data_IF_534375112055
#
_entry.id   IF_534375112055
#
_cell.length_a   1.000
_cell.length_b   1.000
_cell.length_c   1.000
_cell.angle_alpha   90.00
_cell.angle_beta   90.00
_cell.angle_gamma   90.00
#
_symmetry.space_group_name_H-M   'P 1'
#
loop_
_entity.id
_entity.type
_entity.pdbx_description
1 polymer ?
#
# COMPACT_ATOMS: atom_id res chain seq x y z
N UNK A 1 -12.80 19.18 -2.41
CA UNK A 1 -12.83 17.90 -1.47
C UNK A 1 -11.96 17.18 -1.89
N UNK A 2 -11.24 16.83 -0.88
CA UNK A 2 -9.77 16.23 -0.62
C UNK A 2 -10.20 15.23 -1.98
N UNK A 3 -9.21 14.61 -3.21
CA UNK A 3 -8.93 13.34 -3.39
C UNK A 3 -8.46 12.54 -2.73
N UNK A 4 -9.17 11.21 -3.15
CA UNK A 4 -8.45 10.05 -1.97
C UNK A 4 -8.08 9.36 -3.31
N UNK A 5 -6.56 9.13 -3.25
CA UNK A 5 -6.27 8.39 -4.55
C UNK A 5 -5.51 6.99 -4.01
N UNK A 6 -5.70 5.72 -4.36
CA UNK A 6 -5.07 4.26 -4.31
C UNK A 6 -3.99 4.40 -4.91
N UNK A 7 -2.19 4.10 -4.50
CA UNK A 7 -1.20 3.44 -5.06
C UNK A 7 -0.93 2.04 -4.50
N UNK A 8 -1.54 1.14 -5.30
CA UNK A 8 -0.93 -0.37 -5.43
C UNK A 8 0.90 -0.08 -5.59
N UNK A 9 1.44 -0.79 -4.88
CA UNK A 9 2.53 -1.06 -4.56
C UNK A 9 2.78 -3.29 -4.98
N UNK A 10 4.11 -2.96 -5.43
CA UNK A 10 5.30 -4.07 -5.67
C UNK A 10 6.45 -3.73 -4.92
N UNK A 11 6.58 -2.67 -4.75
CA UNK A 11 7.75 -2.00 -4.24
C UNK A 11 9.14 -1.96 -5.36
N UNK A 12 8.05 -2.54 -6.97
CA UNK A 12 9.53 -2.20 -8.03
C UNK A 12 9.43 -0.58 -8.60
N UNK A 13 10.11 -1.08 -9.74
CA UNK A 13 10.58 0.44 -10.44
C UNK A 13 9.27 1.00 -10.73
N UNK A 14 8.19 0.09 -11.45
CA UNK A 14 7.11 0.70 -12.14
C UNK A 14 6.21 1.69 -11.27
N UNK A 15 6.12 0.15 -9.90
CA UNK A 15 5.07 0.65 -9.30
C UNK A 15 5.58 2.08 -8.41
N UNK A 16 7.21 2.16 -8.09
CA UNK A 16 7.54 3.59 -8.06
C UNK A 16 7.44 4.95 -8.89
N UNK A 17 7.04 4.60 -10.41
CA UNK A 17 7.49 5.94 -11.27
C UNK A 17 5.92 5.68 -11.16
N UNK A 18 4.80 4.95 -10.93
CA UNK A 18 3.19 5.21 -10.89
C UNK A 18 3.18 6.61 -9.71
N UNK A 19 3.98 5.94 -8.59
CA UNK A 19 3.83 6.94 -7.48
C UNK A 19 4.67 8.50 -7.59
N UNK A 20 5.65 8.13 -7.93
CA UNK A 20 6.21 9.62 -8.52
C UNK A 20 5.45 10.39 -9.52
N UNK A 21 5.15 9.59 -10.50
CA UNK A 21 3.88 10.26 -11.24
C UNK A 21 2.58 10.96 -10.43
N UNK A 22 1.97 9.98 -9.53
CA UNK A 22 1.13 10.62 -8.69
C UNK A 22 1.44 12.14 -8.02
N UNK A 23 2.45 11.92 -7.43
CA UNK A 23 3.15 13.44 -6.27
C UNK A 23 2.89 14.28 -7.44
N UNK A 24 3.88 14.63 -8.79
CA UNK A 24 4.07 15.39 -9.95
C UNK A 24 2.76 16.06 -10.34
N UNK A 25 2.13 14.96 -10.79
CA UNK A 25 0.89 15.32 -11.15
C UNK A 25 -0.17 16.16 -10.50
N UNK A 26 -0.46 15.64 -9.04
CA UNK A 26 -1.47 16.08 -8.38
C UNK A 26 -0.80 17.40 -7.17
N UNK A 27 0.71 17.61 -6.89
CA UNK A 27 1.23 18.62 -6.58
C UNK A 27 0.50 19.63 -5.73
N UNK A 28 -0.21 20.30 -6.89
CA UNK A 28 -1.12 21.32 -7.01
C UNK A 28 -2.09 21.47 -5.95
N UNK A 29 -2.65 19.71 -5.82
CA UNK A 29 -3.80 19.49 -4.80
C UNK A 29 -3.90 18.90 -3.55
N UNK A 30 -5.25 19.30 -2.69
CA UNK A 30 -5.21 18.64 -1.54
C UNK A 30 -5.70 17.05 -1.99
N UNK A 31 -4.58 15.39 -1.38
CA UNK A 31 -4.88 14.67 -1.55
C UNK A 31 -4.18 13.69 -0.51
N UNK A 32 -4.77 12.55 -0.35
CA UNK A 32 -4.98 11.77 0.58
C UNK A 32 -4.89 10.41 -0.15
N UNK A 33 -3.23 10.06 -0.09
CA UNK A 33 -2.79 8.72 -0.41
C UNK A 33 -3.10 7.87 0.25
N UNK A 34 -3.44 6.60 -0.64
CA UNK A 34 -3.26 5.35 0.31
C UNK A 34 -2.12 4.14 -0.67
N UNK A 35 -1.65 4.08 0.46
CA UNK A 35 -0.05 3.19 -0.20
C UNK A 35 -0.65 1.74 -0.23
N UNK A 36 -0.39 0.79 -0.90
CA UNK A 36 -1.19 -1.03 -0.61
C UNK A 36 -0.38 -1.67 -1.14
N UNK A 37 -0.12 -2.63 -0.16
CA UNK A 37 0.88 -3.80 -0.78
C UNK A 37 0.13 -4.90 -0.50
N UNK A 38 -0.21 -6.05 -0.78
CA UNK A 38 -0.69 -6.94 -0.49
C UNK A 38 0.27 -8.03 -0.47
N UNK A 39 0.36 -8.84 0.63
CA UNK A 39 1.29 -10.46 0.23
C UNK A 39 0.80 -11.40 0.11
N UNK A 40 0.43 -12.41 -0.51
CA UNK A 40 -0.11 -13.51 -0.75
C UNK A 40 0.43 -14.68 -0.12
N UNK A 41 -0.47 -15.64 0.27
CA UNK A 41 0.13 -16.62 1.76
C UNK A 41 1.10 -17.09 0.15
N UNK A 42 1.89 -18.42 0.86
CA UNK A 42 2.06 -19.24 -0.11
C UNK A 42 1.21 -20.72 0.56
N UNK A 43 0.85 -20.68 -0.54
CA UNK A 43 -0.76 -21.93 -0.39
C UNK A 43 0.02 -22.82 0.29
N UNK A 44 1.07 -23.19 0.92
CA UNK A 44 1.30 -24.22 1.48
C UNK A 44 2.06 -23.89 3.05
N UNK A 45 1.54 -22.97 3.76
CA UNK A 45 1.57 -22.77 5.28
C UNK A 45 0.53 -23.39 6.26
N UNK A 46 0.70 -24.50 6.81
CA UNK A 46 -0.13 -24.83 7.44
C UNK A 46 -0.63 -23.86 8.65
N UNK A 47 0.27 -23.19 9.26
CA UNK A 47 -0.09 -22.33 10.04
C UNK A 47 -1.00 -21.03 9.93
N UNK A 48 -1.33 -20.99 8.63
CA UNK A 48 -2.62 -20.22 8.18
C UNK A 48 -4.25 -20.84 8.03
N UNK A 49 -3.83 -22.05 7.99
CA UNK A 49 -4.96 -23.02 8.30
C UNK A 49 -5.82 -23.34 10.06
N UNK A 50 -4.46 -23.12 10.85
CA UNK A 50 -4.75 -23.01 12.12
C UNK A 50 -4.79 -21.72 12.84
N UNK A 51 -4.91 -20.70 11.75
CA UNK A 51 -5.66 -19.00 12.37
C UNK A 51 -4.74 -18.06 12.33
N UNK A 52 -3.61 -18.28 11.01
CA UNK A 52 -2.15 -17.56 10.94
C UNK A 52 -1.27 -17.15 12.19
N UNK A 53 -0.14 -16.96 11.91
CA UNK A 53 1.09 -16.33 12.30
C UNK A 53 0.45 -15.79 14.03
N UNK A 54 -0.15 -15.39 14.34
CA UNK A 54 -0.75 -15.00 15.19
C UNK A 54 -1.25 -16.16 16.80
N UNK A 55 -1.48 -17.29 15.51
CA UNK A 55 -1.80 -18.29 16.30
C UNK A 55 -0.60 -19.62 16.27
N UNK A 56 0.32 -19.20 15.55
CA UNK A 56 1.52 -20.25 15.66
C UNK A 56 2.69 -19.66 16.23
N UNK A 57 2.77 -17.91 16.59
CA UNK A 57 3.94 -17.73 17.50
C UNK A 57 5.44 -17.83 16.27
N UNK A 58 4.53 -18.21 14.70
CA UNK A 58 5.74 -17.91 14.13
C UNK A 58 5.74 -16.57 13.69
N UNK A 59 6.70 -15.42 13.24
CA UNK A 59 7.11 -14.10 12.99
C UNK A 59 6.82 -14.58 11.43
N UNK A 60 5.69 -13.79 10.77
CA UNK A 60 6.06 -13.83 8.98
C UNK A 60 6.42 -12.27 8.78
N UNK A 61 7.53 -13.30 7.87
CA UNK A 61 8.46 -12.17 7.34
C UNK A 61 7.93 -11.95 6.24
N UNK A 62 6.85 -11.88 5.47
CA UNK A 62 5.78 -11.43 4.57
C UNK A 62 5.51 -9.94 5.34
N UNK A 63 4.91 -10.25 6.21
CA UNK A 63 4.24 -8.77 7.13
C UNK A 63 5.34 -8.18 7.30
N UNK A 64 6.65 -8.46 7.97
CA UNK A 64 7.75 -7.60 8.12
C UNK A 64 8.09 -6.68 7.20
N UNK A 65 8.41 -7.58 5.86
CA UNK A 65 9.36 -7.07 4.57
C UNK A 65 7.90 -5.74 4.17
N UNK A 66 6.87 -6.47 3.89
CA UNK A 66 6.08 -5.51 3.53
C UNK A 66 5.67 -4.15 4.56
N UNK A 67 5.63 -4.40 5.80
CA UNK A 67 5.41 -2.84 6.69
C UNK A 67 6.93 -2.16 6.22
N UNK A 68 8.06 -2.57 6.31
CA UNK A 68 9.68 -2.01 6.20
C UNK A 68 9.35 -1.36 4.65
N UNK A 69 8.67 -2.13 3.50
CA UNK A 69 8.74 -1.28 2.53
C UNK A 69 8.08 -0.45 2.05
N UNK A 70 6.83 -0.39 3.11
CA UNK A 70 6.08 0.79 3.06
C UNK A 70 6.08 1.92 3.80
N UNK A 71 6.86 1.65 4.52
CA UNK A 71 7.63 2.81 6.01
C UNK A 71 8.70 3.37 5.08
N UNK A 72 9.71 2.80 4.24
CA UNK A 72 10.66 3.40 3.38
C UNK A 72 10.09 4.04 2.25
N UNK A 73 8.43 3.52 1.25
CA UNK A 73 8.19 3.81 0.37
C UNK A 73 7.60 5.39 1.00
N UNK A 74 7.07 5.72 1.71
CA UNK A 74 6.73 6.91 2.72
C UNK A 74 7.94 8.15 3.03
N UNK A 75 8.78 7.19 3.22
CA UNK A 75 10.10 8.30 3.65
C UNK A 75 10.46 8.68 2.30
N UNK A 76 10.88 7.91 1.47
CA UNK A 76 11.41 8.61 -0.18
C UNK A 76 10.57 8.99 -0.79
N UNK A 77 9.27 9.00 -0.56
CA UNK A 77 7.87 10.36 -1.03
C UNK A 77 8.47 11.48 -0.02
N UNK A 78 8.21 11.66 0.91
CA UNK A 78 8.22 12.73 1.73
C UNK A 78 9.82 13.58 1.88
N UNK A 79 10.97 12.89 1.32
CA UNK A 79 12.29 13.03 1.21
C UNK A 79 12.15 13.65 -0.32
N UNK A 80 11.65 12.95 -1.22
CA UNK A 80 11.88 13.29 -2.54
C UNK A 80 10.73 14.44 -3.33
N UNK A 81 9.54 14.32 -2.63
CA UNK A 81 7.87 15.48 -2.72
C UNK A 81 7.46 15.92 -1.58
N UNK A 82 8.12 16.64 -0.78
CA UNK A 82 8.05 17.31 0.38
C UNK A 82 6.53 18.60 0.21
N UNK A 83 5.33 18.17 0.79
CA UNK A 83 3.94 18.65 -0.01
C UNK A 83 3.39 18.73 1.59
N UNK A 84 2.78 19.77 1.95
CA UNK A 84 2.11 19.65 3.24
C UNK A 84 0.63 19.72 2.87
N UNK A 85 0.02 19.35 1.54
CA UNK A 85 -1.16 19.67 0.86
C UNK A 85 -1.48 18.10 0.66
N UNK A 86 -0.42 17.10 0.66
CA UNK A 86 -0.57 15.30 0.71
C UNK A 86 -0.50 15.02 1.59
N UNK A 87 -1.07 13.91 2.35
CA UNK A 87 -1.43 13.15 3.26
C UNK A 87 -1.32 11.47 2.54
N UNK A 88 -0.62 10.53 3.67
CA UNK A 88 -0.17 9.46 3.06
C UNK A 88 -0.77 8.50 4.31
N UNK A 89 -1.68 7.04 4.21
CA UNK A 89 -2.14 6.21 4.76
C UNK A 89 -1.25 4.32 4.17
N UNK A 90 -0.45 3.76 4.82
CA UNK A 90 -0.33 2.94 4.45
C UNK A 90 -0.84 1.57 4.68
N UNK A 91 -1.18 0.49 3.67
CA UNK A 91 -2.00 -0.53 4.09
C UNK A 91 -1.29 -1.84 3.40
N UNK A 92 -1.27 -2.77 4.27
CA UNK A 92 -0.62 -3.81 4.42
C UNK A 92 -1.50 -5.25 4.35
N UNK A 93 -1.75 -6.00 3.59
CA UNK A 93 -3.06 -6.83 3.63
C UNK A 93 -2.56 -8.17 2.82
N UNK A 94 -2.98 -9.21 3.44
CA UNK A 94 -2.49 -10.59 3.21
C UNK A 94 -3.76 -11.38 2.69
N UNK A 95 -3.93 -10.98 1.04
CA UNK A 95 -5.09 -10.91 0.29
C UNK A 95 -4.67 -11.03 -0.84
N UNK A 96 -5.33 -11.44 -2.16
CA UNK A 96 -4.95 -10.99 -3.51
C UNK A 96 -5.51 -9.81 -3.80
N UNK A 97 -4.72 -9.06 -4.34
CA UNK A 97 -4.40 -7.48 -4.92
C UNK A 97 -5.55 -7.34 -5.13
N UNK A 98 -6.74 -7.70 -6.29
CA UNK A 98 -7.63 -7.15 -6.65
C UNK A 98 -8.64 -7.00 -5.81
N UNK A 99 -8.74 -7.80 -5.03
CA UNK A 99 -9.83 -8.57 -4.00
C UNK A 99 -10.05 -7.47 -2.72
N UNK A 100 -8.45 -7.39 -2.47
CA UNK A 100 -8.06 -5.79 -1.36
C UNK A 100 -8.19 -4.95 -1.87
N UNK A 101 -8.01 -4.42 -3.25
CA UNK A 101 -8.57 -2.97 -4.04
C UNK A 101 -10.11 -2.45 -3.84
N UNK A 102 -10.68 -4.10 -4.46
CA UNK A 102 -12.22 -3.77 -4.50
C UNK A 102 -12.80 -3.37 -2.69
N UNK A 103 -12.15 -4.56 -1.63
CA UNK A 103 -12.50 -3.97 -0.22
C UNK A 103 -11.77 -2.08 0.19
N UNK A 104 -10.57 -2.30 0.00
CA UNK A 104 -10.36 -0.38 -0.05
C UNK A 104 -10.70 0.07 -0.53
N UNK A 105 -10.89 0.18 -2.03
CA UNK A 105 -12.04 1.08 -2.63
C UNK A 105 -13.15 1.42 -1.94
N UNK A 106 -14.18 0.28 -1.02
CA UNK A 106 -15.31 0.86 -0.14
C UNK A 106 -15.13 1.20 1.08
N UNK A 107 -14.17 0.85 1.79
CA UNK A 107 -13.67 0.76 3.20
C UNK A 107 -13.48 2.52 2.98
N UNK A 108 -12.32 3.02 2.19
CA UNK A 108 -11.81 3.80 2.27
C UNK A 108 -12.49 5.13 1.13
N UNK A 109 -13.44 4.92 0.49
CA UNK A 109 -14.01 6.13 -0.52
C UNK A 109 -12.80 6.39 -1.54
N UNK A 110 -12.22 5.61 -2.44
CA UNK A 110 -11.04 6.30 -3.48
C UNK A 110 -11.83 6.66 -4.54
N UNK A 111 -11.37 7.60 -4.97
CA UNK A 111 -11.75 8.18 -6.01
C UNK A 111 -11.20 7.66 -7.26
N UNK A 112 -9.85 7.59 -7.27
CA UNK A 112 -9.03 7.12 -8.31
C UNK A 112 -7.50 5.81 -7.86
N UNK A 113 -7.38 5.05 -8.78
CA UNK A 113 -6.28 4.19 -8.63
C UNK A 113 -5.45 4.48 -9.76
N UNK A 114 -4.02 5.04 -9.05
CA UNK A 114 -3.10 4.77 -10.12
C UNK A 114 -2.12 3.82 -10.22
N UNK A 115 -1.85 3.26 -10.97
CA UNK A 115 -0.46 2.01 -10.73
C UNK A 115 -0.03 2.04 -12.24
N UNK A 116 1.30 1.10 -11.92
CA UNK A 116 1.77 1.24 -12.82
C UNK A 116 2.57 -0.38 -13.13
#
# INVERSE_FOLDING_TARGET
MMKRILLPTDFSNNAWNAIAYAMDYFANEECFFFILHTYTPTLYRPDYILGGPSFSAIPDKGVEIAQAGLEKTVADIDKKYPNKRHRYKTISAFNILTDEIHEVVQREQINLIIMG
#
